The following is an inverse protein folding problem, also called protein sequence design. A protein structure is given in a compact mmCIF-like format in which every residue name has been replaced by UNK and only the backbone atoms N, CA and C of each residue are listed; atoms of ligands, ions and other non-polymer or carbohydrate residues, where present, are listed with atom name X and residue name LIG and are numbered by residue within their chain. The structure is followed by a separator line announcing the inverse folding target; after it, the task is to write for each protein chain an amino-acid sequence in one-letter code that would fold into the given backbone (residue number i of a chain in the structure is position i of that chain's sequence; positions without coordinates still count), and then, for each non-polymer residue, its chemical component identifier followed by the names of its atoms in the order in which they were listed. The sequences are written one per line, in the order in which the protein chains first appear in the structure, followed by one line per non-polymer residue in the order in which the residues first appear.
data_IF_299443832496
#
_entry.id   IF_299443832496
#
_cell.length_a   1.000
_cell.length_b   1.000
_cell.length_c   1.000
_cell.angle_alpha   90.00
_cell.angle_beta   90.00
_cell.angle_gamma   90.00
#
_symmetry.space_group_name_H-M   'P 1'
#
loop_
_entity.id
_entity.type
_entity.pdbx_description
1 polymer ?
#
# COMPACT_ATOMS: atom_id res chain seq x y z
N UNK A 1 5.73 0.41 22.90
CA UNK A 1 5.55 0.37 21.78
C UNK A 1 5.22 -1.18 21.81
N UNK A 2 3.68 -1.62 21.49
CA UNK A 2 2.95 -3.25 21.69
C UNK A 2 3.75 -3.35 20.62
N UNK A 3 4.60 -5.02 20.61
CA UNK A 3 5.30 -5.69 19.56
C UNK A 3 4.05 -6.22 18.74
N UNK A 4 3.90 -6.13 17.65
CA UNK A 4 3.56 -6.65 16.51
C UNK A 4 4.05 -8.40 16.29
N UNK A 5 2.44 -8.96 16.22
CA UNK A 5 2.48 -10.66 15.74
C UNK A 5 3.62 -10.51 15.00
N UNK A 6 4.58 -11.79 14.83
CA UNK A 6 5.35 -12.18 13.56
C UNK A 6 4.43 -12.31 12.29
N UNK A 7 3.06 -13.02 12.50
CA UNK A 7 2.24 -13.01 11.01
C UNK A 7 2.12 -11.18 10.73
N UNK A 8 0.99 -10.76 12.03
CA UNK A 8 0.82 -9.48 11.51
C UNK A 8 2.31 -8.32 10.78
N UNK A 9 3.27 -8.69 11.48
CA UNK A 9 4.59 -8.48 10.40
C UNK A 9 4.86 -8.60 8.77
N UNK A 10 5.05 -9.78 8.91
CA UNK A 10 4.65 -10.39 8.10
C UNK A 10 3.50 -9.89 6.33
N UNK A 11 2.28 -9.67 6.87
CA UNK A 11 1.84 -9.66 6.43
C UNK A 11 1.37 -8.32 6.05
N UNK A 12 2.45 -7.38 6.80
CA UNK A 12 2.53 -5.68 6.69
C UNK A 12 3.35 -5.50 5.71
N UNK A 13 4.65 -6.05 5.82
CA UNK A 13 5.82 -6.14 5.09
C UNK A 13 5.47 -6.74 3.27
N UNK A 14 4.40 -7.61 3.00
CA UNK A 14 4.17 -7.91 1.67
C UNK A 14 3.36 -6.96 1.56
N UNK A 15 2.31 -6.48 2.13
CA UNK A 15 1.61 -5.51 1.57
C UNK A 15 2.15 -4.07 1.26
N UNK A 16 3.24 -3.94 1.81
CA UNK A 16 4.35 -2.68 1.42
C UNK A 16 4.91 -3.03 0.52
N UNK A 17 5.57 -4.28 0.27
CA UNK A 17 6.19 -4.57 -1.29
C UNK A 17 5.10 -4.77 -2.69
N UNK A 18 4.28 -4.84 -2.58
CA UNK A 18 3.35 -4.73 -3.44
C UNK A 18 2.82 -3.43 -3.62
N UNK A 19 2.61 -2.61 -2.54
CA UNK A 19 2.28 -1.02 -3.07
C UNK A 19 3.56 -0.33 -3.69
N UNK A 20 4.44 -0.48 -3.27
CA UNK A 20 5.83 0.02 -3.55
C UNK A 20 6.33 -0.26 -5.02
N UNK A 21 5.92 -2.01 -5.65
CA UNK A 21 5.91 -1.98 -6.92
C UNK A 21 5.01 -1.58 -7.89
N UNK A 22 3.91 -1.33 -7.33
CA UNK A 22 2.54 -0.48 -7.99
C UNK A 22 2.92 0.82 -8.47
N UNK A 23 3.70 1.48 -7.25
CA UNK A 23 4.07 3.07 -7.19
C UNK A 23 4.67 3.29 -8.02
N UNK A 24 6.19 2.57 -8.24
CA UNK A 24 7.38 2.47 -9.35
C UNK A 24 6.54 2.11 -10.51
N UNK A 25 5.52 1.75 -10.97
CA UNK A 25 5.19 1.39 -12.44
C UNK A 25 4.43 2.27 -12.41
N UNK A 26 3.27 2.95 -11.69
CA UNK A 26 2.40 4.58 -12.04
C UNK A 26 3.36 5.72 -12.13
N UNK A 27 4.37 5.43 -11.45
CA UNK A 27 5.77 6.20 -12.16
C UNK A 27 6.19 6.35 -13.41
N UNK A 28 6.50 4.94 -13.80
CA UNK A 28 7.10 4.50 -15.17
C UNK A 28 5.94 5.10 -15.80
N UNK A 29 4.75 4.63 -16.48
CA UNK A 29 3.57 4.52 -17.18
C UNK A 29 2.68 5.78 -17.07
N UNK A 30 3.13 6.79 -16.19
CA UNK A 30 2.51 8.19 -15.68
C UNK A 30 3.29 8.81 -15.83
N UNK A 31 4.97 8.85 -16.90
CA UNK A 31 5.62 9.92 -16.71
C UNK A 31 5.11 10.96 -17.30
N UNK A 32 4.78 11.63 -17.91
CA UNK A 32 4.28 12.97 -18.85
C UNK A 32 2.85 13.01 -18.60
N UNK A 33 2.04 12.40 -17.51
CA UNK A 33 0.63 12.51 -17.55
C UNK A 33 0.83 12.78 -16.07
N UNK A 34 0.98 13.86 -15.28
CA UNK A 34 0.89 14.33 -14.44
C UNK A 34 -0.29 14.18 -13.46
N UNK A 35 -1.67 14.78 -13.89
CA UNK A 35 -3.16 14.82 -13.05
C UNK A 35 -3.14 13.16 -13.02
N UNK A 36 -3.32 12.32 -13.89
CA UNK A 36 -3.22 10.89 -13.89
C UNK A 36 -2.96 10.25 -12.98
N UNK A 37 -1.54 10.64 -12.73
CA UNK A 37 -0.19 9.67 -11.94
C UNK A 37 -1.15 10.13 -10.84
N UNK A 38 -1.48 11.30 -10.15
CA UNK A 38 -1.79 11.89 -8.89
C UNK A 38 -3.11 11.02 -8.56
N UNK A 39 -4.12 11.22 -9.32
CA UNK A 39 -5.13 10.14 -9.45
C UNK A 39 -5.20 9.21 -8.81
N UNK A 40 -3.90 8.42 -9.83
CA UNK A 40 -3.42 6.75 -9.09
C UNK A 40 -3.03 6.95 -8.19
N UNK A 41 -2.09 7.50 -8.06
CA UNK A 41 -0.94 7.38 -6.30
C UNK A 41 -2.51 7.87 -5.16
N UNK A 42 -3.35 8.53 -5.43
CA UNK A 42 -4.15 8.54 -4.37
C UNK A 42 -4.76 7.53 -4.26
N UNK A 43 -6.00 6.71 -5.51
CA UNK A 43 -6.49 5.65 -5.37
C UNK A 43 -6.04 4.57 -4.85
N UNK A 44 -4.92 4.61 -4.74
CA UNK A 44 -3.54 3.63 -4.28
C UNK A 44 -3.88 3.83 -3.01
N UNK A 45 -3.52 4.38 -2.56
CA UNK A 45 -2.94 5.05 -1.29
C UNK A 45 -4.37 4.81 -0.17
N UNK A 46 -5.47 5.01 -1.23
CA UNK A 46 -6.84 4.45 -0.07
C UNK A 46 -6.68 3.20 -0.02
N UNK A 47 -6.67 2.28 -1.22
CA UNK A 47 -6.40 0.88 -1.40
C UNK A 47 -5.66 0.39 -0.06
N UNK A 48 -4.63 0.92 0.08
CA UNK A 48 -3.75 0.56 1.12
C UNK A 48 -4.37 0.61 2.49
N UNK A 49 -4.66 1.87 2.57
CA UNK A 49 -5.31 2.22 4.03
C UNK A 49 -6.32 1.18 4.92
N UNK A 50 -7.74 1.01 3.42
CA UNK A 50 -8.16 -0.35 3.54
C UNK A 50 -7.82 -1.51 4.07
N UNK A 51 -6.47 -2.10 3.52
CA UNK A 51 -5.94 -3.23 3.33
C UNK A 51 -4.89 -3.01 4.88
N UNK A 52 -4.55 -2.45 5.55
CA UNK A 52 -4.01 -2.16 6.43
C UNK A 52 -4.99 -2.53 7.89
N UNK A 53 -6.35 -1.79 7.36
CA UNK A 53 -6.93 -1.63 8.65
C UNK A 53 -7.69 -3.49 8.65
N UNK A 54 -7.92 -4.06 7.62
CA UNK A 54 -8.46 -5.19 7.28
C UNK A 54 -7.33 -6.19 8.00
N UNK A 55 -5.75 -5.96 7.86
CA UNK A 55 -4.65 -7.11 8.33
C UNK A 55 -4.92 -6.64 9.35
N UNK A 56 -5.40 -5.38 10.17
CA UNK A 56 -5.22 -4.95 11.69
C UNK A 56 -6.49 -5.69 12.45
N UNK A 57 -7.90 -5.46 11.84
CA UNK A 57 -9.13 -6.30 12.56
C UNK A 57 -8.68 -8.06 12.30
N UNK A 58 -7.85 -8.54 11.67
CA UNK A 58 -7.68 -9.76 11.56
C UNK A 58 -7.10 -10.01 12.76
N UNK A 59 -6.19 -9.37 13.41
CA UNK A 59 -5.21 -9.35 13.94
C UNK A 59 -5.19 -9.38 15.96
N UNK A 60 -7.01 -8.95 15.86
CA UNK A 60 -7.25 -9.25 17.03
C UNK A 60 -8.49 -10.34 17.23
#
# INVERSE_FOLDING_TARGET
MQELSMSLQIDLMELKARYSFIMEELDALFADAYLSKIGAKQKLADQMLREIERILSQAE
#
